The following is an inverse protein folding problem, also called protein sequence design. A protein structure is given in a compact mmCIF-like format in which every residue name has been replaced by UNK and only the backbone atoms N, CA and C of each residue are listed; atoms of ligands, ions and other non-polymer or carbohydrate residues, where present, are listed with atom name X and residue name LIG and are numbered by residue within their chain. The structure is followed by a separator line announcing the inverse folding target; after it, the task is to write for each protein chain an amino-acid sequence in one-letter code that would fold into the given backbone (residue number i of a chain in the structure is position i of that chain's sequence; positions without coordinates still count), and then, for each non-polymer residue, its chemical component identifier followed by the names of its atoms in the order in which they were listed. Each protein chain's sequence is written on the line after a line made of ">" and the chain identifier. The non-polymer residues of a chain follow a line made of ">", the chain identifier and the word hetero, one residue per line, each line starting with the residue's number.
data_IF_974202168808
#
_entry.id   IF_974202168808
#
_cell.length_a   1.000
_cell.length_b   1.000
_cell.length_c   1.000
_cell.angle_alpha   90.00
_cell.angle_beta   90.00
_cell.angle_gamma   90.00
#
_symmetry.space_group_name_H-M   'P 1'
#
loop_
_entity.id
_entity.type
_entity.pdbx_description
1 polymer ?
#
# COMPACT_ATOMS: atom_id res chain seq x y z
N UNK A 1 7.92 0.50 25.31
CA UNK A 1 7.05 -0.53 24.03
C UNK A 1 7.80 0.48 23.19
N UNK A 2 8.84 -0.05 22.24
CA UNK A 2 9.09 0.48 21.10
C UNK A 2 8.40 1.00 19.50
N UNK A 3 9.05 2.01 18.52
CA UNK A 3 8.03 2.11 17.66
C UNK A 3 7.72 0.79 16.63
N UNK A 4 8.81 0.39 16.21
CA UNK A 4 8.40 -1.24 15.58
C UNK A 4 7.14 -2.31 15.95
N UNK A 5 7.41 -2.65 17.26
CA UNK A 5 6.57 -3.38 18.73
C UNK A 5 5.20 -2.65 18.73
N UNK A 6 4.67 -1.03 18.45
CA UNK A 6 3.17 -0.29 18.36
C UNK A 6 3.05 -0.90 17.01
N UNK A 7 3.85 -0.36 16.23
CA UNK A 7 2.97 -0.61 14.56
C UNK A 7 2.74 -2.16 14.42
N UNK A 8 3.95 -3.15 14.43
CA UNK A 8 3.22 -4.33 14.64
C UNK A 8 2.02 -4.93 15.53
N UNK A 9 2.11 -4.34 16.61
CA UNK A 9 0.89 -4.53 17.39
C UNK A 9 -0.40 -4.36 16.58
N UNK A 10 -0.85 -2.99 15.52
CA UNK A 10 -1.49 -2.52 15.19
C UNK A 10 -2.00 -2.99 14.50
N UNK A 11 -1.18 -3.15 13.53
CA UNK A 11 -1.05 -3.87 11.90
C UNK A 11 -1.64 -5.62 12.58
N UNK A 12 -1.16 -5.98 13.55
CA UNK A 12 -2.26 -7.24 13.86
C UNK A 12 -3.94 -7.39 14.45
N UNK A 13 -3.61 -6.32 15.15
CA UNK A 13 -5.20 -6.27 15.67
C UNK A 13 -6.24 -5.78 14.47
N UNK A 14 -5.53 -5.59 13.03
CA UNK A 14 -6.15 -4.79 12.35
C UNK A 14 -6.17 -5.73 11.02
N UNK A 15 -5.83 -7.48 11.78
CA UNK A 15 -6.23 -8.63 10.64
C UNK A 15 -5.00 -8.64 9.80
N UNK A 16 -3.74 -8.01 10.10
CA UNK A 16 -2.88 -8.17 8.92
C UNK A 16 -1.98 -9.65 9.41
N UNK A 17 -2.32 -10.64 8.59
CA UNK A 17 -1.40 -12.20 8.61
C UNK A 17 0.04 -11.90 7.44
N UNK A 18 0.21 -10.90 6.99
CA UNK A 18 1.47 -11.48 5.86
C UNK A 18 1.99 -10.07 5.80
N UNK A 19 3.34 -10.66 5.50
CA UNK A 19 4.23 -9.28 5.25
C UNK A 19 5.47 -9.44 4.26
N UNK A 20 5.32 -8.87 3.21
CA UNK A 20 6.09 -9.29 1.87
C UNK A 20 7.37 -8.02 2.17
N UNK A 21 8.41 -8.28 2.01
CA UNK A 21 9.15 -7.36 1.71
C UNK A 21 10.78 -7.51 1.03
N UNK A 22 11.52 -6.54 1.22
CA UNK A 22 13.05 -6.52 1.43
C UNK A 22 13.58 -5.64 2.49
N UNK A 23 13.97 -6.59 3.37
CA UNK A 23 14.14 -6.32 4.96
C UNK A 23 15.84 -5.71 4.43
N UNK A 24 16.25 -4.36 5.35
CA UNK A 24 17.60 -3.94 5.47
C UNK A 24 17.16 -2.79 6.52
N UNK A 25 18.28 -2.09 6.91
CA UNK A 25 18.28 -0.42 7.44
C UNK A 25 18.01 0.39 6.67
N UNK A 26 16.70 0.96 7.21
CA UNK A 26 17.01 0.86 8.88
C UNK A 26 15.49 0.01 9.18
N UNK A 27 14.81 -0.63 7.95
CA UNK A 27 13.16 -1.44 8.83
C UNK A 27 13.55 -2.70 9.27
N UNK A 28 14.24 -3.12 9.89
CA UNK A 28 14.59 -4.70 10.08
C UNK A 28 13.78 -4.77 11.18
N UNK A 29 13.79 -3.40 12.51
CA UNK A 29 13.60 -4.13 13.82
C UNK A 29 11.59 -4.16 13.97
N UNK A 30 10.99 -3.27 12.08
CA UNK A 30 10.07 -3.50 11.87
C UNK A 30 9.45 -5.06 11.39
N UNK A 31 10.53 -5.43 11.23
CA UNK A 31 9.91 -7.09 10.39
C UNK A 31 10.40 -7.86 11.52
N UNK A 32 11.29 -7.86 12.71
CA UNK A 32 11.26 -8.27 13.30
C UNK A 32 10.75 -8.23 14.46
N UNK A 33 9.86 -7.11 14.94
CA UNK A 33 8.71 -6.85 15.74
C UNK A 33 7.05 -7.54 15.34
N UNK A 34 7.31 -7.18 13.56
CA UNK A 34 5.90 -8.05 13.19
C UNK A 34 6.02 -9.76 12.99
N UNK A 35 7.12 -10.52 13.09
CA UNK A 35 6.98 -11.63 13.49
C UNK A 35 7.04 -11.87 14.67
N UNK A 36 7.50 -11.12 15.83
CA UNK A 36 7.13 -11.59 17.49
C UNK A 36 5.30 -11.06 17.43
N UNK A 37 4.74 -10.72 16.59
CA UNK A 37 3.42 -10.68 16.95
C UNK A 37 2.46 -11.35 16.10
N UNK A 38 3.62 -12.29 15.11
CA UNK A 38 3.06 -13.31 14.86
C UNK A 38 2.18 -13.24 12.75
N UNK A 39 2.88 -11.81 12.48
CA UNK A 39 2.65 -11.70 11.04
C UNK A 39 4.04 -12.64 10.47
N UNK A 40 3.28 -12.98 9.25
CA UNK A 40 4.51 -13.94 8.67
C UNK A 40 5.14 -12.69 7.73
N UNK A 41 6.39 -13.29 7.70
CA UNK A 41 7.11 -12.08 6.69
C UNK A 41 7.93 -13.44 5.90
N UNK A 42 7.69 -12.69 4.69
CA UNK A 42 8.07 -13.33 3.35
C UNK A 42 9.05 -12.58 2.81
N UNK A 43 10.52 -12.98 2.68
CA UNK A 43 11.47 -12.10 2.50
C UNK A 43 11.21 -12.21 0.82
N UNK A 44 11.77 -11.48 -0.20
CA UNK A 44 11.70 -11.42 -1.65
C UNK A 44 12.99 -10.94 -2.00
N UNK A 45 13.14 -10.86 -3.29
CA UNK A 45 14.40 -10.14 -3.79
C UNK A 45 14.29 -8.83 -4.84
N UNK A 46 12.85 -8.23 -4.89
CA UNK A 46 12.59 -6.97 -5.47
C UNK A 46 11.57 -6.43 -5.04
N UNK A 47 11.84 -5.08 -4.37
CA UNK A 47 10.31 -5.14 -3.78
C UNK A 47 9.31 -4.73 -4.87
N UNK A 48 9.56 -4.22 -6.04
CA UNK A 48 8.37 -4.35 -6.90
C UNK A 48 7.19 -5.52 -6.66
N UNK A 49 8.16 -6.59 -6.78
CA UNK A 49 7.72 -8.15 -6.29
C UNK A 49 7.10 -8.15 -5.18
N UNK A 50 7.97 -8.00 -3.77
CA UNK A 50 7.02 -7.93 -2.64
C UNK A 50 5.68 -7.24 -2.76
N UNK A 51 5.60 -5.61 -3.03
CA UNK A 51 4.19 -5.03 -3.16
C UNK A 51 3.22 -6.21 -4.31
N UNK A 52 3.68 -6.52 -5.10
CA UNK A 52 2.85 -7.62 -6.45
C UNK A 52 2.09 -8.64 -5.21
N UNK A 53 3.33 -8.90 -4.53
CA UNK A 53 2.81 -10.27 -3.88
C UNK A 53 2.15 -9.73 -2.31
N UNK A 54 2.21 -8.49 -1.90
CA UNK A 54 1.44 -8.47 -0.72
C UNK A 54 0.11 -7.79 -1.38
N UNK A 55 -0.23 -7.70 -2.41
CA UNK A 55 -1.60 -7.34 -3.09
C UNK A 55 -1.60 -8.27 -3.48
N UNK A 56 -1.77 -9.20 -4.03
CA UNK A 56 -2.40 -10.33 -4.86
C UNK A 56 -2.83 -11.61 -3.16
N UNK A 57 -1.98 -11.17 -2.05
CA UNK A 57 -2.45 -11.86 -0.68
C UNK A 57 -3.56 -11.07 -0.03
N UNK A 58 -3.70 -10.12 -0.26
CA UNK A 58 -4.30 -9.19 0.31
C UNK A 58 -5.92 -9.33 -0.65
N UNK A 59 -5.66 -9.88 -2.02
CA UNK A 59 -6.76 -9.86 -2.39
C UNK A 59 -7.62 -11.11 -2.20
N UNK A 60 -6.09 -12.39 -2.11
CA UNK A 60 -7.03 -13.62 -2.12
C UNK A 60 -7.35 -14.05 -0.50
N UNK A 61 -6.97 -13.24 1.06
CA UNK A 61 -7.03 -13.21 1.92
C UNK A 61 -8.58 -12.02 2.45
N UNK A 62 -8.64 -11.14 1.76
CA UNK A 62 -9.57 -10.19 1.98
C UNK A 62 -9.14 -9.43 3.06
N UNK A 63 -7.88 -9.41 3.96
CA UNK A 63 -7.57 -9.07 4.59
C UNK A 63 -6.43 -7.88 4.24
N UNK A 64 -6.07 -6.47 4.60
CA UNK A 64 -4.69 -5.93 4.10
C UNK A 64 -3.57 -6.77 4.32
N UNK A 65 -2.82 -6.92 3.39
CA UNK A 65 -1.11 -7.52 3.86
C UNK A 65 -0.50 -6.46 3.17
N UNK A 66 1.01 -6.67 3.99
CA UNK A 66 1.71 -5.79 4.39
C UNK A 66 3.12 -5.54 3.36
N UNK A 67 3.76 -4.37 2.72
CA UNK A 67 5.05 -4.19 1.64
C UNK A 67 5.64 -3.59 2.55
N UNK A 68 7.01 -3.88 3.46
CA UNK A 68 7.68 -3.79 3.85
C UNK A 68 9.21 -3.78 2.92
N UNK A 69 9.44 -2.46 3.14
CA UNK A 69 10.63 -2.03 2.25
C UNK A 69 11.72 -0.84 2.81
N UNK A 70 12.76 -0.81 2.01
CA UNK A 70 13.83 0.06 2.58
C UNK A 70 13.80 1.62 2.91
N UNK A 71 14.45 2.32 3.08
CA UNK A 71 14.36 3.68 3.16
C UNK A 71 14.78 4.11 1.01
N UNK A 72 14.88 5.18 0.67
CA UNK A 72 14.92 5.70 -0.29
C UNK A 72 14.84 4.77 -1.62
N UNK A 73 16.26 4.07 -2.22
CA UNK A 73 15.81 2.86 -3.21
C UNK A 73 15.12 2.12 -2.89
N UNK A 74 14.74 1.49 -1.63
CA UNK A 74 13.51 0.43 -1.75
C UNK A 74 12.22 0.59 -2.21
N UNK A 75 11.52 2.20 -1.04
CA UNK A 75 10.35 2.54 -1.89
C UNK A 75 10.20 2.97 -2.72
N UNK A 76 11.29 3.83 -3.82
CA UNK A 76 11.50 4.03 -5.62
C UNK A 76 11.26 2.70 -6.48
N UNK A 77 11.78 1.36 -5.80
CA UNK A 77 11.70 0.10 -6.51
C UNK A 77 9.78 -0.48 -6.27
N UNK A 78 9.73 -0.03 -4.91
CA UNK A 78 8.23 -0.32 -5.03
C UNK A 78 7.00 0.50 -5.12
N UNK A 79 7.20 1.30 -6.00
CA UNK A 79 6.15 2.49 -6.77
C UNK A 79 5.61 1.99 -7.92
N UNK A 80 6.11 1.42 -8.32
CA UNK A 80 5.57 0.14 -10.09
C UNK A 80 4.78 -0.55 -9.27
N UNK A 81 4.81 -1.26 -7.80
CA UNK A 81 3.73 -1.75 -7.33
C UNK A 81 2.82 -1.41 -7.02
N UNK A 82 3.09 -0.27 -6.38
CA UNK A 82 2.14 0.56 -5.47
C UNK A 82 0.77 1.34 -6.37
N UNK A 83 1.38 1.53 -7.79
CA UNK A 83 0.58 2.39 -8.68
C UNK A 83 -0.01 1.04 -9.39
N UNK A 84 0.24 -0.21 -9.91
CA UNK A 84 -0.35 -0.88 -10.10
C UNK A 84 -1.98 -1.33 -9.15
N UNK A 85 -1.17 -1.13 -7.90
CA UNK A 85 -2.22 -1.60 -6.36
C UNK A 85 -3.36 -0.43 -6.89
N UNK A 86 -2.85 0.59 -6.63
CA UNK A 86 -4.31 1.70 -6.75
C UNK A 86 -4.91 1.60 -8.47
N UNK A 87 -4.24 1.45 -9.44
CA UNK A 87 -4.97 1.56 -10.80
C UNK A 87 -5.76 0.12 -11.07
N UNK A 88 -5.57 -1.11 -10.12
CA UNK A 88 -6.21 -2.40 -10.13
C UNK A 88 -7.61 -2.26 -8.83
N UNK A 89 -7.10 -1.09 -8.17
CA UNK A 89 -8.31 -0.54 -6.87
C UNK A 89 -9.55 -0.02 -8.17
N UNK A 90 -9.36 1.23 -8.95
CA UNK A 90 -10.05 1.95 -9.72
C UNK A 90 -10.76 0.96 -10.89
N UNK A 91 -9.76 0.20 -11.50
CA UNK A 91 -10.45 -0.32 -12.98
C UNK A 91 -11.19 -1.17 -12.95
N UNK A 92 -11.78 -2.20 -11.74
CA UNK A 92 -12.55 -3.15 -11.49
C UNK A 92 -13.61 -2.83 -11.19
N UNK A 93 -14.07 -2.13 -10.17
CA UNK A 93 -15.02 -1.51 -10.02
C UNK A 93 -16.25 -1.33 -10.90
N UNK A 94 -15.75 -0.79 -12.42
CA UNK A 94 -16.31 -0.19 -13.75
C UNK A 94 -17.05 -1.26 -14.40
N UNK A 95 -16.52 -2.57 -14.12
CA UNK A 95 -16.90 -3.46 -15.28
C UNK A 95 -17.81 -4.74 -15.38
N UNK A 96 -17.89 -4.78 -13.51
CA UNK A 96 -18.41 -5.95 -13.29
C UNK A 96 -18.91 -5.80 -11.94
N UNK A 97 -20.41 -5.57 -11.94
CA UNK A 97 -21.46 -4.75 -11.02
C UNK A 97 -21.81 -6.11 -9.96
N UNK A 98 -22.13 -7.50 -10.56
CA UNK A 98 -22.45 -8.39 -9.72
C UNK A 98 -21.56 -9.41 -9.40
N UNK A 99 -20.67 -8.89 -9.22
CA UNK A 99 -19.44 -10.06 -8.77
C UNK A 99 -18.62 -9.08 -7.80
N UNK A 100 -19.05 -8.60 -7.10
CA UNK A 100 -18.17 -7.48 -6.05
C UNK A 100 -17.29 -7.47 -4.89
N UNK A 101 -16.37 -8.30 -5.33
CA UNK A 101 -15.02 -8.93 -4.53
C UNK A 101 -13.89 -7.84 -4.73
N UNK A 102 -14.27 -7.11 -3.73
CA UNK A 102 -13.23 -5.92 -3.42
C UNK A 102 -11.72 -6.29 -3.13
N UNK A 103 -10.53 -6.35 -3.68
CA UNK A 103 -9.79 -5.54 -3.82
C UNK A 103 -8.17 -5.93 -2.79
N UNK A 104 -7.14 -6.21 -3.75
CA UNK A 104 -6.14 -6.64 -2.65
C UNK A 104 -5.57 -5.55 -2.18
N UNK A 105 -5.81 -5.25 -0.72
CA UNK A 105 -5.37 -3.76 0.17
C UNK A 105 -3.92 -4.06 0.53
N UNK A 106 -3.11 -3.34 0.34
CA UNK A 106 -1.87 -3.21 0.60
C UNK A 106 -1.13 -2.09 0.94
N UNK A 107 -0.78 -2.08 2.42
CA UNK A 107 -0.19 -0.76 2.99
C UNK A 107 1.63 -1.07 2.73
N UNK A 108 2.19 -0.31 2.15
CA UNK A 108 3.69 0.10 1.92
C UNK A 108 4.20 0.59 3.50
N UNK A 109 4.58 0.22 3.76
CA UNK A 109 5.55 0.49 4.99
C UNK A 109 7.19 0.58 4.60
N UNK A 110 7.87 1.66 4.50
CA UNK A 110 9.18 2.65 4.09
C UNK A 110 9.75 2.49 5.27
N UNK A 111 11.33 2.36 5.10
CA UNK A 111 12.32 2.83 6.21
C UNK A 111 12.52 4.27 5.90
N UNK A 112 12.81 5.24 6.69
CA UNK A 112 13.41 6.36 6.59
C UNK A 112 14.54 7.25 7.52
N UNK A 113 15.00 7.92 7.22
CA UNK A 113 15.86 8.81 8.35
C UNK A 113 15.64 8.86 9.48
N UNK A 114 16.39 9.22 10.30
CA UNK A 114 15.88 9.94 12.13
C UNK A 114 15.37 11.26 11.21
N UNK A 115 14.66 11.94 12.04
CA UNK A 115 13.66 13.18 11.89
C UNK A 115 14.65 14.63 12.56
N UNK A 116 15.57 14.39 12.91
CA UNK A 116 16.75 15.21 13.21
C UNK A 116 18.08 15.40 11.98
N UNK A 117 17.86 14.44 11.24
CA UNK A 117 18.31 14.53 9.74
C UNK A 117 18.35 14.65 8.86
N UNK A 118 16.77 15.72 8.64
CA UNK A 118 16.18 15.24 7.67
C UNK A 118 16.46 16.78 7.06
N UNK A 119 16.55 16.90 5.24
CA UNK A 119 17.15 17.67 4.93
C UNK A 119 18.49 18.21 4.87
N UNK A 120 19.31 16.54 5.48
CA UNK A 120 20.75 17.15 5.61
C UNK A 120 21.38 16.47 4.78
N UNK A 121 21.22 15.72 4.04
CA UNK A 121 21.86 14.61 2.67
C UNK A 121 21.84 13.50 3.78
N UNK A 122 21.36 12.93 4.68
CA UNK A 122 20.72 11.62 5.38
C UNK A 122 21.40 10.43 4.50
N UNK A 123 21.97 9.66 4.95
CA UNK A 123 22.00 8.37 4.47
C UNK A 123 20.40 7.74 3.72
N UNK A 124 20.27 7.38 2.32
CA UNK A 124 19.16 7.04 1.61
C UNK A 124 17.70 7.96 1.97
N UNK A 125 18.53 8.89 2.55
CA UNK A 125 16.98 10.36 2.38
C UNK A 125 16.70 10.81 0.72
N UNK A 126 15.22 10.58 1.13
CA UNK A 126 14.31 11.04 -0.14
C UNK A 126 13.18 11.42 0.14
N UNK A 127 12.54 11.83 -0.98
CA UNK A 127 11.01 12.72 -0.36
C UNK A 127 10.06 11.97 -0.45
N UNK A 128 9.93 11.20 0.31
CA UNK A 128 9.48 9.52 0.19
C UNK A 128 7.67 9.80 -0.02
N UNK A 129 7.60 10.70 0.71
CA UNK A 129 5.42 11.30 0.58
C UNK A 129 5.18 11.52 -0.50
N UNK A 130 6.38 12.46 -1.30
CA UNK A 130 5.79 13.37 -2.47
C UNK A 130 5.73 12.19 -3.32
N UNK A 131 6.92 11.49 -3.38
CA UNK A 131 7.51 10.24 -4.44
C UNK A 131 6.19 9.53 -4.78
N UNK A 132 5.63 8.79 -3.70
CA UNK A 132 4.31 7.71 -3.69
C UNK A 132 3.01 8.50 -4.04
N UNK A 133 2.72 9.87 -3.59
CA UNK A 133 1.73 10.85 -3.88
C UNK A 133 0.55 10.63 -4.80
N UNK A 134 1.01 10.24 -6.09
CA UNK A 134 0.20 9.92 -7.31
C UNK A 134 0.06 8.25 -7.19
N UNK A 135 0.73 7.79 -6.21
CA UNK A 135 0.50 5.93 -6.77
C UNK A 135 -0.44 5.43 -5.40
N UNK A 136 -0.41 6.31 -4.70
CA UNK A 136 -1.07 5.86 -3.20
C UNK A 136 -2.59 6.84 -2.61
N UNK A 137 -3.69 6.32 -2.18
CA UNK A 137 -4.40 6.89 -1.43
C UNK A 137 -4.10 7.80 -0.92
N UNK A 138 -3.32 7.18 0.22
CA UNK A 138 -2.84 8.06 1.56
C UNK A 138 -1.25 7.26 1.54
N UNK A 139 -0.59 8.97 1.76
CA UNK A 139 0.93 8.61 1.99
C UNK A 139 1.15 9.47 3.06
N UNK A 140 1.87 9.47 4.34
CA UNK A 140 1.50 9.81 5.78
C UNK A 140 3.26 9.20 6.06
N UNK A 141 4.05 10.40 7.00
CA UNK A 141 5.27 9.69 7.97
C UNK A 141 4.87 10.05 9.45
N UNK A 142 4.41 9.23 10.11
CA UNK A 142 4.65 9.69 11.83
C UNK A 142 5.11 9.93 12.53
N UNK A 143 5.60 11.43 13.09
CA UNK A 143 6.77 11.78 13.92
C UNK A 143 6.82 11.45 15.24
N UNK A 144 6.17 10.45 16.15
CA UNK A 144 5.87 10.68 16.82
C UNK A 144 4.91 9.01 17.16
N UNK A 145 5.57 8.77 18.44
CA UNK A 145 5.21 7.14 18.61
C UNK A 145 3.75 7.19 19.02
N UNK A 146 2.96 8.11 19.88
CA UNK A 146 1.75 8.50 19.58
C UNK A 146 0.62 8.55 18.36
N UNK A 147 1.13 8.83 17.85
CA UNK A 147 0.75 8.68 16.12
C UNK A 147 0.16 7.94 15.49
N UNK A 148 1.87 6.64 15.81
CA UNK A 148 1.47 5.62 14.86
C UNK A 148 0.07 4.88 14.65
N UNK A 149 -0.66 4.78 15.68
CA UNK A 149 -2.20 3.89 15.87
C UNK A 149 -2.86 4.59 14.70
N UNK A 150 -2.81 6.10 14.82
CA UNK A 150 -3.78 7.09 14.03
C UNK A 150 -3.17 7.17 12.70
N UNK A 151 -2.46 6.97 12.61
CA UNK A 151 -1.55 6.26 10.85
C UNK A 151 -2.12 5.14 10.15
N UNK A 152 -1.88 3.92 11.21
CA UNK A 152 -2.33 2.65 10.48
C UNK A 152 -3.65 2.69 10.58
N UNK A 153 -4.30 3.08 11.01
CA UNK A 153 -6.02 3.40 11.35
C UNK A 153 -6.79 3.67 9.86
N UNK A 154 -5.69 5.41 9.78
CA UNK A 154 -6.30 6.25 8.81
C UNK A 154 -5.91 5.74 7.34
N UNK A 155 -4.85 4.86 7.08
CA UNK A 155 -4.40 3.91 6.48
C UNK A 155 -5.53 3.12 5.28
N UNK A 156 -5.86 2.03 6.55
CA UNK A 156 -6.89 1.40 6.54
C UNK A 156 -8.63 1.99 5.91
N UNK A 157 -8.74 3.01 6.85
CA UNK A 157 -9.71 3.85 6.57
C UNK A 157 -9.96 4.28 5.15
N UNK A 158 -8.92 4.75 4.55
CA UNK A 158 -8.95 4.94 3.01
C UNK A 158 -9.37 3.78 2.29
N UNK A 159 -8.37 2.72 2.70
CA UNK A 159 -9.11 1.36 1.61
C UNK A 159 -10.22 0.62 1.56
N UNK A 160 -11.15 1.00 2.71
CA UNK A 160 -12.50 0.59 3.31
C UNK A 160 -13.73 1.57 2.50
N UNK A 161 -13.05 3.30 2.46
CA UNK A 161 -13.82 4.19 2.49
C UNK A 161 -14.16 3.55 0.85
N UNK A 162 -13.52 3.70 0.15
CA UNK A 162 -13.53 3.56 -1.61
C UNK A 162 -14.81 2.40 -1.60
N UNK A 163 -14.98 1.75 -1.07
CA UNK A 163 -15.96 0.86 -1.10
C UNK A 163 -17.32 1.17 -0.76
N UNK A 164 -17.87 2.43 0.41
CA UNK A 164 -18.98 3.53 0.48
C UNK A 164 -18.72 4.33 -0.25
N UNK A 165 -17.79 4.72 -1.01
CA UNK A 165 -17.75 5.84 -2.48
C UNK A 165 -18.22 5.01 -3.64
N UNK A 166 -17.62 4.02 -3.95
CA UNK A 166 -18.06 3.22 -5.30
C UNK A 166 -19.88 2.87 -5.25
N UNK A 167 -20.19 2.41 -4.00
CA UNK A 167 -21.53 1.76 -3.90
C UNK A 167 -22.29 3.24 -4.60
N UNK A 168 -22.04 4.36 -3.67
CA UNK A 168 -22.81 5.62 -3.88
C UNK A 168 -22.90 5.71 -5.45
N UNK A 169 -21.48 5.58 -6.52
CA UNK A 169 -21.40 6.16 -7.49
C UNK A 169 -22.09 5.07 -8.57
N UNK A 170 -21.67 3.26 -8.28
CA UNK A 170 -22.70 2.75 -9.18
C UNK A 170 -24.23 3.29 -8.78
N UNK A 171 -24.78 3.38 -7.52
CA UNK A 171 -26.55 3.85 -7.47
C UNK A 171 -26.59 4.75 -8.32
N UNK A 172 -25.68 5.77 -8.83
CA UNK A 172 -25.62 6.75 -9.19
C UNK A 172 -25.56 6.71 -10.79
N UNK A 173 -24.85 5.88 -11.11
CA UNK A 173 -24.59 5.63 -12.60
C UNK A 173 -25.89 4.31 -12.96
N UNK A 174 -26.26 4.07 -12.57
CA UNK A 174 -27.68 3.11 -13.25
C UNK A 174 -28.82 4.26 -13.46
N UNK A 175 -28.23 5.44 -13.64
CA UNK A 175 -28.94 6.71 -14.33
C UNK A 175 -28.22 7.38 -14.98
N UNK A 176 -27.29 7.04 -16.21
CA UNK A 176 -25.85 7.68 -16.54
C UNK A 176 -25.57 7.15 -17.35
N UNK A 177 -25.34 7.34 -18.84
CA UNK A 177 -24.54 6.49 -20.07
C UNK A 177 -23.12 7.13 -20.27
N UNK A 178 -22.19 6.91 -19.70
CA UNK A 178 -21.11 6.90 -20.01
C UNK A 178 -20.18 6.56 -21.25
N UNK A 179 -19.81 6.74 -22.53
CA UNK A 179 -19.26 6.24 -23.71
C UNK A 179 -17.77 6.31 -22.92
N UNK A 180 -16.98 4.94 -23.26
CA UNK A 180 -15.99 5.06 -22.91
C UNK A 180 -15.66 4.61 -24.38
N UNK A 181 -14.58 5.43 -25.06
CA UNK A 181 -13.44 4.52 -26.43
C UNK A 181 -12.48 3.73 -26.31
N UNK A 182 -12.63 2.60 -26.37
CA UNK A 182 -11.75 1.36 -26.15
C UNK A 182 -9.98 2.05 -26.91
N UNK A 183 -9.30 1.59 -26.70
CA UNK A 183 -7.56 1.60 -27.41
C UNK A 183 -7.64 0.74 -27.92
N UNK A 184 -8.10 -0.15 -28.79
CA UNK A 184 -8.09 -1.08 -29.35
C UNK A 184 -8.60 -1.10 -31.02
N UNK A 185 -8.08 0.01 -32.12
CA UNK A 185 -8.13 -0.08 -33.23
C UNK A 185 -7.27 0.35 -34.60
N UNK A 186 -6.23 -0.54 -34.50
CA UNK A 186 -5.96 -0.44 -35.71
C UNK A 186 -4.50 0.69 -35.86
N UNK A 187 -3.23 -0.18 -35.69
CA UNK A 187 -1.85 0.54 -36.07
C UNK A 187 -1.69 -0.51 -37.72
N UNK A 188 -2.72 -0.09 -38.78
CA UNK A 188 -2.00 -0.89 -39.98
C UNK A 188 -1.10 0.58 -40.61
N UNK A 189 -0.07 0.59 -40.63
CA UNK A 189 0.94 1.54 -41.20
C UNK A 189 1.30 0.79 -42.39
N UNK A 190 1.27 1.43 -44.05
CA UNK A 190 1.60 0.73 -44.55
C UNK A 190 2.91 1.49 -45.32
#
# INVERSE_FOLDING_TARGET
>A
MDGASVLAKCLKEQGVEYMFGVVGFPIIEVGMAAQAYGIKYIGCRNEQAACYAAQAMGYLTRNPAVCLVVSGPGLLHAIGGLANATDFSCIRSIWFPLLFIPFGPVICIGGSSDVDQENRGAFQEWPQIESVRLSCKHASRPTTLQAIPHHVEKSLLYIILVLNWIRQVIDDLQNSTIMFMDYQSGMDIK
#
